data_IF_548472729889
#
_entry.id   IF_548472729889
#
_cell.length_a   1.000
_cell.length_b   1.000
_cell.length_c   1.000
_cell.angle_alpha   90.00
_cell.angle_beta   90.00
_cell.angle_gamma   90.00
#
_symmetry.space_group_name_H-M   'P 1'
#
loop_
_entity.id
_entity.type
_entity.pdbx_description
1 polymer ?
#
# COMPACT_ATOMS: atom_id res chain seq x y z
N UNK A 1 13.14 -21.12 -3.36
CA UNK A 1 13.10 -19.63 -3.29
C UNK A 1 13.06 -18.86 -4.28
N UNK A 2 13.04 -18.74 -5.56
CA UNK A 2 13.19 -18.09 -7.02
C UNK A 2 11.60 -17.90 -6.98
N UNK A 3 10.79 -19.14 -6.97
CA UNK A 3 9.04 -19.33 -7.44
C UNK A 3 8.78 -18.62 -6.36
N UNK A 4 8.60 -18.47 -4.54
CA UNK A 4 7.99 -17.97 -3.60
C UNK A 4 8.02 -16.40 -3.63
N UNK A 5 9.57 -16.51 -4.55
CA UNK A 5 9.27 -14.54 -4.41
C UNK A 5 9.14 -14.22 -5.69
N UNK A 6 8.63 -14.49 -7.00
CA UNK A 6 8.04 -14.38 -7.97
C UNK A 6 6.29 -14.38 -8.06
N UNK A 7 6.18 -15.45 -6.82
CA UNK A 7 4.58 -15.13 -6.68
C UNK A 7 4.00 -14.18 -5.79
N UNK A 8 5.06 -13.98 -4.74
CA UNK A 8 4.87 -12.68 -3.78
C UNK A 8 4.87 -11.27 -4.85
N UNK A 9 6.20 -11.25 -5.79
CA UNK A 9 6.14 -9.76 -6.27
C UNK A 9 4.90 -9.75 -7.40
N UNK A 10 4.56 -10.79 -7.82
CA UNK A 10 3.12 -11.19 -8.78
C UNK A 10 1.85 -10.48 -7.81
N UNK A 11 1.62 -10.62 -6.79
CA UNK A 11 0.57 -10.64 -5.96
C UNK A 11 1.07 -9.37 -5.47
N UNK A 12 1.94 -8.56 -5.16
CA UNK A 12 2.18 -7.17 -4.44
C UNK A 12 1.99 -6.16 -5.77
N UNK A 13 2.65 -7.02 -7.46
CA UNK A 13 2.49 -5.91 -8.60
C UNK A 13 0.67 -5.91 -8.80
N UNK A 14 -0.05 -6.85 -8.62
CA UNK A 14 -1.86 -6.93 -8.89
C UNK A 14 -2.13 -6.19 -7.32
N UNK A 15 -1.75 -6.04 -6.35
CA UNK A 15 -2.03 -5.24 -5.52
C UNK A 15 -1.87 -4.20 -5.20
N UNK A 16 -0.82 -3.51 -5.45
CA UNK A 16 -0.28 -2.24 -5.99
C UNK A 16 -1.32 -1.45 -7.06
N UNK A 17 -1.58 -2.52 -8.00
CA UNK A 17 -2.02 -1.83 -9.24
C UNK A 17 -3.98 -1.91 -8.89
N UNK A 18 -4.30 -2.60 -7.57
CA UNK A 18 -5.47 -2.13 -7.86
C UNK A 18 -5.66 -0.63 -6.87
N UNK A 19 -4.40 -0.65 -5.94
CA UNK A 19 -4.50 0.89 -5.59
C UNK A 19 -4.63 2.07 -6.67
N UNK A 20 -3.92 1.79 -7.60
CA UNK A 20 -3.99 2.91 -8.34
C UNK A 20 -4.99 3.04 -9.62
N UNK A 21 -6.16 1.63 -9.86
CA UNK A 21 -6.66 1.85 -10.76
C UNK A 21 -8.21 2.11 -10.04
N UNK A 22 -8.15 1.75 -8.64
CA UNK A 22 -8.98 1.61 -7.86
C UNK A 22 -9.43 -0.07 -7.91
N UNK A 23 -10.83 -0.27 -6.90
CA UNK A 23 -11.48 -1.57 -6.67
C UNK A 23 -12.81 -1.29 -5.94
N UNK A 24 -13.85 -1.61 -6.42
CA UNK A 24 -14.97 -1.14 -6.07
C UNK A 24 -16.09 -2.11 -6.74
N UNK A 25 -16.59 -3.49 -5.75
CA UNK A 25 -17.90 -3.95 -6.34
C UNK A 25 -19.15 -4.28 -5.41
N UNK A 26 -20.16 -3.35 -6.00
CA UNK A 26 -21.65 -2.91 -5.40
C UNK A 26 -21.29 -1.98 -4.74
N UNK A 27 -21.65 -2.02 -3.21
CA UNK A 27 -21.30 -1.03 -2.00
C UNK A 27 -20.06 -1.48 -1.46
N UNK A 28 -19.33 -2.44 -1.73
CA UNK A 28 -17.46 -2.68 -1.12
C UNK A 28 -16.76 -1.86 -2.04
N UNK A 29 -16.36 -0.91 -1.17
CA UNK A 29 -14.59 -0.37 -2.09
C UNK A 29 -13.82 -0.89 -1.01
N UNK A 30 -13.27 -1.46 -1.94
CA UNK A 30 -11.56 -1.77 -1.57
C UNK A 30 -10.95 -1.03 -0.75
N UNK A 31 -10.62 0.03 -2.46
CA UNK A 31 -9.15 1.05 -2.40
C UNK A 31 -10.29 2.30 -3.69
N UNK A 32 -9.69 3.20 -3.12
CA UNK A 32 -10.20 4.43 -3.96
C UNK A 32 -8.76 4.73 -4.77
N UNK A 33 -9.41 5.02 -6.25
CA UNK A 33 -7.95 5.24 -6.93
C UNK A 33 -7.46 7.11 -6.67
N UNK A 34 -6.38 7.34 -6.41
CA UNK A 34 -5.21 8.27 -6.04
C UNK A 34 -5.62 9.38 -7.53
N UNK A 35 -5.86 8.59 -8.80
CA UNK A 35 -5.87 9.43 -9.92
C UNK A 35 -4.11 8.99 -10.49
N UNK A 36 -4.03 9.20 -11.67
CA UNK A 36 -2.54 9.12 -12.55
C UNK A 36 -1.18 9.79 -12.36
N UNK A 37 -1.53 11.20 -11.61
CA UNK A 37 -0.40 11.72 -11.71
C UNK A 37 -0.23 12.22 -9.83
N UNK A 38 -0.99 10.84 -9.41
CA UNK A 38 -0.57 10.59 -7.98
C UNK A 38 0.48 10.07 -7.21
N UNK A 39 1.35 10.30 -5.69
CA UNK A 39 2.51 9.70 -5.58
C UNK A 39 2.50 8.29 -5.30
N UNK A 40 1.49 7.86 -5.46
CA UNK A 40 1.16 6.45 -5.18
C UNK A 40 1.38 5.68 -6.67
N UNK A 41 1.14 6.43 -7.93
CA UNK A 41 1.64 6.13 -9.33
C UNK A 41 2.70 6.08 -9.30
N UNK A 42 3.34 7.06 -9.02
CA UNK A 42 5.03 7.01 -8.86
C UNK A 42 5.75 6.00 -8.19
N UNK A 43 5.20 5.86 -6.92
CA UNK A 43 6.17 4.72 -6.26
C UNK A 43 5.38 3.29 -7.09
N UNK A 44 4.34 3.09 -7.63
CA UNK A 44 4.14 1.77 -8.68
C UNK A 44 5.03 1.96 -9.89
N UNK A 45 4.96 2.57 -10.69
CA UNK A 45 5.99 2.75 -11.50
C UNK A 45 7.78 2.53 -11.39
N UNK A 46 7.84 3.35 -10.37
CA UNK A 46 9.31 2.84 -10.04
C UNK A 46 9.49 1.22 -9.11
N UNK A 47 8.29 0.57 -8.64
CA UNK A 47 8.28 -0.69 -8.15
C UNK A 47 8.29 -1.15 -9.80
N UNK A 48 7.84 -1.32 -10.81
CA UNK A 48 7.57 -1.87 -11.86
C UNK A 48 9.01 -1.89 -12.49
N UNK A 49 9.96 -0.95 -12.67
CA UNK A 49 11.11 -0.65 -13.32
C UNK A 49 12.26 -1.52 -12.29
N UNK A 50 11.92 -0.98 -10.95
CA UNK A 50 13.07 -2.22 -9.84
C UNK A 50 12.63 -3.49 -10.50
N UNK A 51 11.36 -4.30 -10.46
CA UNK A 51 11.04 -5.55 -10.65
C UNK A 51 11.75 -5.89 -12.27
N UNK A 52 11.34 -5.19 -13.40
CA UNK A 52 12.28 -5.41 -14.75
C UNK A 52 13.90 -5.65 -14.16
N UNK A 53 14.05 -4.65 -13.39
CA UNK A 53 15.53 -5.05 -13.39
C UNK A 53 16.19 -6.17 -12.50
N UNK A 54 15.34 -6.42 -11.70
CA UNK A 54 15.20 -7.79 -11.05
C UNK A 54 15.57 -9.07 -12.10
N UNK A 55 14.48 -8.86 -12.83
CA UNK A 55 13.96 -10.37 -13.72
C UNK A 55 15.60 -10.22 -14.62
N UNK A 56 15.95 -8.99 -15.50
CA UNK A 56 16.65 -8.67 -16.19
C UNK A 56 18.51 -8.93 -15.47
N UNK A 57 18.62 -8.99 -14.71
CA UNK A 57 19.80 -8.70 -13.86
C UNK A 57 19.79 -8.96 -12.73
N UNK A 58 19.52 -10.23 -12.09
CA UNK A 58 18.78 -10.63 -10.74
C UNK A 58 20.15 -9.86 -10.01
N UNK A 59 21.43 -10.20 -9.86
CA UNK A 59 22.52 -10.06 -9.25
C UNK A 59 22.42 -8.59 -8.37
N UNK A 60 22.24 -7.83 -9.45
CA UNK A 60 21.83 -6.15 -9.16
C UNK A 60 20.69 -5.56 -8.76
N UNK A 61 19.79 -6.07 -9.39
CA UNK A 61 18.36 -5.90 -9.18
C UNK A 61 17.79 -6.17 -7.73
N UNK A 62 18.10 -7.31 -7.04
CA UNK A 62 17.96 -8.03 -6.46
C UNK A 62 17.96 -6.80 -4.91
N UNK A 63 19.29 -5.98 -4.83
CA UNK A 63 19.91 -5.36 -3.91
C UNK A 63 18.55 -3.66 -4.08
N UNK A 64 18.59 -3.68 -5.74
CA UNK A 64 17.37 -2.30 -6.12
C UNK A 64 16.19 -2.43 -5.71
N UNK A 65 15.35 -3.47 -6.01
CA UNK A 65 14.00 -3.76 -5.58
C UNK A 65 14.77 -4.16 -3.51
N UNK A 66 15.34 -4.50 -2.98
CA UNK A 66 15.11 -4.64 -1.73
C UNK A 66 15.30 -3.06 -1.10
N UNK A 67 16.01 -2.33 -1.46
CA UNK A 67 15.99 -0.97 -1.10
C UNK A 67 14.68 -0.32 -1.29
N UNK A 68 14.44 -0.57 -2.32
CA UNK A 68 12.76 -0.19 -2.64
C UNK A 68 11.60 -0.80 -1.55
N UNK A 69 11.36 -2.06 -1.51
CA UNK A 69 10.72 -2.54 -0.67
C UNK A 69 10.69 -2.05 0.77
N UNK A 70 12.24 -1.95 0.97
CA UNK A 70 12.19 -1.74 2.60
C UNK A 70 11.60 -0.33 2.63
N UNK A 71 12.47 0.46 1.69
CA UNK A 71 11.96 1.97 2.15
C UNK A 71 9.87 2.03 1.90
N UNK A 72 9.39 1.30 1.08
CA UNK A 72 8.19 0.93 0.90
C UNK A 72 7.20 0.55 2.15
N UNK A 73 7.87 -0.02 2.86
CA UNK A 73 7.90 -1.32 4.28
C UNK A 73 7.57 0.26 5.61
N UNK A 74 8.67 0.83 5.44
CA UNK A 74 8.93 1.75 6.37
C UNK A 74 7.49 3.09 5.93
N UNK A 75 7.35 3.32 4.46
CA UNK A 75 6.65 4.19 4.68
C UNK A 75 4.96 4.07 4.96
N UNK A 76 4.82 2.49 4.42
CA UNK A 76 3.68 2.20 4.97
C UNK A 76 2.95 1.69 6.24
N UNK A 77 4.65 1.62 6.87
CA UNK A 77 4.04 2.07 9.00
C UNK A 77 3.71 3.41 9.14
N UNK A 78 4.52 4.03 8.62
CA UNK A 78 4.52 5.62 9.61
C UNK A 78 3.22 6.00 8.53
N UNK A 79 2.33 5.64 7.35
CA UNK A 79 1.54 6.07 6.93
C UNK A 79 0.35 5.39 7.88
N UNK A 80 0.18 4.36 8.76
CA UNK A 80 -0.87 3.59 9.04
C UNK A 80 -0.57 3.16 10.32
N UNK A 81 0.34 2.43 10.64
CA UNK A 81 0.41 1.28 11.51
C UNK A 81 1.07 2.35 12.64
N UNK A 82 2.22 3.19 12.74
CA UNK A 82 2.56 4.04 13.66
C UNK A 82 1.43 4.86 14.43
N UNK A 83 0.41 5.75 13.62
CA UNK A 83 -0.82 6.47 14.21
C UNK A 83 -1.62 5.43 14.59
N UNK A 84 -1.99 4.02 14.43
CA UNK A 84 -2.53 3.23 15.41
C UNK A 84 -1.79 3.49 16.79
N UNK A 85 -0.97 2.68 16.91
CA UNK A 85 -0.24 2.41 17.92
C UNK A 85 0.18 3.73 18.67
N UNK A 86 0.76 5.14 18.25
CA UNK A 86 1.33 6.07 19.05
C UNK A 86 0.18 7.07 19.09
N UNK A 87 -0.77 7.11 18.41
CA UNK A 87 -2.07 8.06 18.17
C UNK A 87 -1.47 8.94 16.78
N UNK A 88 -2.58 10.44 17.00
CA UNK A 88 -2.20 10.79 15.92
C UNK A 88 -3.04 12.01 16.32
N UNK A 89 -2.78 13.51 15.76
CA UNK A 89 -3.49 14.76 16.21
C UNK A 89 -5.02 14.36 15.33
N UNK A 90 -6.16 15.32 16.02
CA UNK A 90 -7.67 15.53 16.23
C UNK A 90 -7.42 15.54 14.44
N UNK A 91 -7.17 16.63 14.01
CA UNK A 91 -6.41 17.28 12.44
C UNK A 91 -6.97 16.34 11.35
N UNK A 92 -5.59 15.24 12.00
CA UNK A 92 -5.30 14.41 10.89
C UNK A 92 -6.10 13.29 10.72
N UNK A 93 -5.88 12.81 12.26
CA UNK A 93 -7.53 11.79 12.10
C UNK A 93 -8.58 11.84 11.32
N UNK A 94 -9.08 13.13 11.54
CA UNK A 94 -10.31 13.51 10.55
C UNK A 94 -10.21 13.69 9.41
N UNK A 95 -9.14 14.27 8.68
CA UNK A 95 -8.20 14.11 7.53
C UNK A 95 -8.22 12.42 6.68
N UNK A 96 -8.04 11.50 7.76
CA UNK A 96 -7.45 10.21 7.80
C UNK A 96 -9.03 9.57 7.19
N UNK A 97 -9.96 9.56 8.34
CA UNK A 97 -10.94 8.69 8.33
C UNK A 97 -11.98 9.70 7.06
N UNK A 98 -11.83 10.56 6.68
CA UNK A 98 -12.66 11.21 5.68
C UNK A 98 -11.89 10.98 4.30
N UNK A 99 -10.59 10.87 4.30
CA UNK A 99 -9.99 10.28 2.80
C UNK A 99 -10.24 8.82 2.92
N UNK A 100 -10.74 7.93 4.08
CA UNK A 100 -10.69 6.51 3.39
C UNK A 100 -12.51 6.15 3.48
N UNK A 101 -13.16 7.16 4.12
CA UNK A 101 -14.42 7.04 4.17
C UNK A 101 -15.24 6.11 3.65
N UNK A 102 -14.93 5.76 2.39
CA UNK A 102 -16.26 5.27 1.46
C UNK A 102 -15.34 3.25 1.25
N UNK A 103 -14.11 3.65 1.70
CA UNK A 103 -12.89 2.04 1.63
C UNK A 103 -13.81 1.50 2.72
N UNK A 104 -13.67 -0.33 2.46
CA UNK A 104 -14.53 -0.99 3.39
C UNK A 104 -13.35 -1.32 4.66
N UNK A 105 -13.75 -1.26 5.91
CA UNK A 105 -13.00 -0.95 7.49
C UNK A 105 -13.79 -2.59 7.74
N UNK A 106 -12.78 -3.17 7.95
CA UNK A 106 -12.78 -4.78 9.13
C UNK A 106 -13.16 -4.19 10.56
N UNK A 107 -12.62 -3.04 10.85
CA UNK A 107 -12.79 -2.44 12.35
C UNK A 107 -13.50 -1.60 11.93
N UNK A 108 -14.24 -0.96 12.38
CA UNK A 108 -15.13 0.72 12.14
C UNK A 108 -13.74 1.56 12.44
N UNK A 109 -14.22 2.65 11.93
CA UNK A 109 -13.30 3.83 11.85
C UNK A 109 -13.29 4.41 13.63
N UNK A 110 -12.38 5.11 14.22
CA UNK A 110 -12.62 5.85 15.51
C UNK A 110 -12.03 7.25 15.88
N UNK A 111 -12.65 7.66 16.23
CA UNK A 111 -12.63 9.29 16.63
C UNK A 111 -11.18 9.58 17.79
N UNK A 112 -10.65 8.44 18.09
CA UNK A 112 -9.48 8.37 18.90
C UNK A 112 -8.34 7.66 18.31
N UNK A 113 -8.62 6.93 17.80
CA UNK A 113 -7.66 6.02 16.96
C UNK A 113 -7.64 5.73 15.62
N UNK A 114 -6.18 6.30 14.69
CA UNK A 114 -6.43 5.43 13.20
C UNK A 114 -6.13 4.01 13.20
N UNK A 115 -7.13 3.98 12.29
CA UNK A 115 -7.54 2.40 12.14
C UNK A 115 -7.42 2.46 10.48
N UNK A 116 -6.77 1.84 9.81
CA UNK A 116 -6.67 1.41 8.56
C UNK A 116 -7.32 0.79 8.03
N UNK A 117 -8.25 0.94 6.46
CA UNK A 117 -8.94 0.40 6.12
C UNK A 117 -8.87 -1.04 5.38
N UNK A 118 -9.54 -2.38 5.21
CA UNK A 118 -9.06 -3.72 4.73
C UNK A 118 -7.61 -3.54 4.02
N UNK A 119 -7.95 -2.67 2.98
CA UNK A 119 -6.54 -2.77 1.66
C UNK A 119 -5.51 -2.71 2.39
N UNK A 120 -4.97 -1.54 3.25
CA UNK A 120 -3.98 -1.31 3.80
C UNK A 120 -3.82 -2.30 4.65
N UNK A 121 -4.52 -2.92 5.74
CA UNK A 121 -4.38 -4.05 6.38
C UNK A 121 -3.86 -5.29 5.63
N UNK A 122 -3.94 -5.62 4.58
CA UNK A 122 -3.80 -6.77 3.85
C UNK A 122 -2.48 -6.31 2.99
N UNK A 123 -2.65 -4.99 2.76
CA UNK A 123 -1.25 -5.30 2.28
C UNK A 123 0.00 -4.86 2.94
N UNK A 124 0.12 -4.80 4.39
CA UNK A 124 1.34 -4.69 5.29
C UNK A 124 1.60 -6.36 5.77
N UNK A 125 0.24 -7.66 5.23
CA UNK A 125 0.73 -8.43 5.44
C UNK A 125 1.79 -9.41 4.11
N UNK A 126 1.42 -8.81 3.29
CA UNK A 126 2.20 -9.02 1.72
C UNK A 126 3.39 -8.53 2.09
#
# INVERSE_FOLDING_TARGET
>A
MKRSINILLGSLLFWFTLNITGFSLGNFCLVESPGILSVDTAWWIIFVVCSILFFLKERQGKYVLSVFLTAWIIIQYFSHWNYTIFGVTEEKLRGYNKYFANTYHVIPESDSILIPDLYHILLHIL
#
